data_IF_510094429838
#
_entry.id   IF_510094429838
#
_cell.length_a   1.000
_cell.length_b   1.000
_cell.length_c   1.000
_cell.angle_alpha   90.00
_cell.angle_beta   90.00
_cell.angle_gamma   90.00
#
_symmetry.space_group_name_H-M   'P 1'
#
loop_
_entity.id
_entity.type
_entity.pdbx_description
1 polymer ?
#
# COMPACT_ATOMS: atom_id res chain seq x y z
N UNK A 1 -16.49 -28.42 -10.41
CA UNK A 1 -17.52 -27.14 -10.24
C UNK A 1 -17.11 -25.69 -10.27
N UNK A 2 -17.82 -25.53 -11.14
CA UNK A 2 -16.87 -24.19 -11.95
C UNK A 2 -16.76 -23.13 -10.57
N UNK A 3 -15.87 -22.43 -10.81
CA UNK A 3 -15.48 -21.48 -9.57
C UNK A 3 -16.54 -20.59 -9.11
N UNK A 4 -17.65 -20.18 -7.96
CA UNK A 4 -18.80 -18.71 -8.41
C UNK A 4 -18.30 -17.65 -8.69
N UNK A 5 -16.47 -17.32 -8.97
CA UNK A 5 -16.46 -16.22 -9.17
C UNK A 5 -15.57 -16.33 -10.33
N UNK A 6 -15.37 -15.16 -10.90
CA UNK A 6 -14.24 -15.07 -11.88
C UNK A 6 -13.38 -13.89 -11.14
N UNK A 7 -12.41 -13.64 -11.86
CA UNK A 7 -11.14 -12.50 -11.53
C UNK A 7 -10.64 -12.13 -13.12
N UNK A 8 -10.30 -10.94 -12.61
CA UNK A 8 -10.08 -10.06 -13.79
C UNK A 8 -8.22 -8.90 -13.18
N UNK A 9 -7.39 -9.64 -13.69
CA UNK A 9 -6.09 -8.66 -13.07
C UNK A 9 -6.69 -7.34 -13.64
N UNK A 10 -6.16 -6.30 -12.95
CA UNK A 10 -6.30 -4.62 -13.28
C UNK A 10 -4.69 -4.14 -13.02
N UNK A 11 -3.69 -5.08 -12.32
CA UNK A 11 -2.49 -4.50 -12.94
C UNK A 11 -1.68 -4.92 -11.20
N UNK A 12 -0.50 -4.62 -11.04
CA UNK A 12 0.23 -4.59 -9.41
C UNK A 12 0.33 -2.86 -9.17
N UNK A 13 0.34 -2.44 -7.93
CA UNK A 13 1.32 -1.58 -7.16
C UNK A 13 1.98 -1.99 -6.47
N UNK A 14 2.12 -0.67 -6.32
CA UNK A 14 4.05 -0.97 -5.48
C UNK A 14 3.73 -0.34 -4.12
N UNK A 15 4.82 -0.78 -3.10
CA UNK A 15 4.56 -0.29 -1.66
C UNK A 15 5.58 0.82 -1.35
N UNK A 16 4.87 1.99 -0.50
CA UNK A 16 5.68 3.08 -0.32
C UNK A 16 6.05 3.37 1.24
N UNK A 17 7.40 3.46 1.58
CA UNK A 17 7.61 4.08 2.88
C UNK A 17 6.89 5.45 2.90
N UNK A 18 5.92 6.09 4.10
CA UNK A 18 5.48 7.22 4.45
C UNK A 18 5.77 7.27 5.38
N UNK A 19 6.71 9.15 5.93
CA UNK A 19 7.65 9.33 6.66
C UNK A 19 7.40 10.61 7.13
N UNK A 20 7.92 11.37 8.17
CA UNK A 20 7.82 12.66 8.39
C UNK A 20 8.81 13.35 7.48
N UNK A 21 8.52 14.91 6.89
CA UNK A 21 9.78 15.54 6.17
C UNK A 21 11.19 15.43 6.96
N UNK A 22 10.78 15.90 7.96
CA UNK A 22 11.62 15.93 8.69
C UNK A 22 12.59 14.33 9.26
N UNK A 23 12.23 13.46 8.86
CA UNK A 23 12.45 12.11 9.23
C UNK A 23 14.17 11.99 8.50
N UNK A 24 15.49 11.62 8.84
CA UNK A 24 16.91 11.26 8.46
C UNK A 24 16.36 10.41 6.59
N UNK A 25 15.28 9.71 6.80
CA UNK A 25 15.11 8.91 5.68
C UNK A 25 14.09 9.53 4.75
N UNK A 26 13.87 10.57 4.79
CA UNK A 26 13.16 11.72 4.02
C UNK A 26 13.75 12.26 2.54
N UNK A 27 15.25 12.64 2.26
CA UNK A 27 16.24 12.63 1.77
C UNK A 27 16.71 11.73 0.66
N UNK A 28 16.49 9.97 1.25
CA UNK A 28 16.62 9.04 0.16
C UNK A 28 15.68 8.98 -0.71
N UNK A 29 16.00 8.89 -1.91
CA UNK A 29 15.27 8.20 -3.39
C UNK A 29 13.95 7.53 -2.83
N UNK A 30 14.37 6.53 -2.37
CA UNK A 30 14.02 4.73 -2.05
C UNK A 30 14.61 4.55 -0.98
N UNK A 31 14.07 3.49 -0.41
CA UNK A 31 14.61 3.01 1.20
C UNK A 31 14.28 1.82 0.80
N UNK A 32 15.39 1.01 1.14
CA UNK A 32 15.50 -0.67 1.10
C UNK A 32 14.47 -1.08 2.48
N UNK A 33 14.09 -2.18 2.28
CA UNK A 33 13.39 -2.85 3.29
C UNK A 33 14.24 -3.20 4.75
N UNK A 34 15.57 -3.54 4.14
CA UNK A 34 16.04 -4.05 5.41
C UNK A 34 16.89 -2.99 6.55
N UNK A 35 16.73 -1.40 5.58
CA UNK A 35 17.15 -0.14 6.42
C UNK A 35 15.91 -0.06 7.42
N UNK A 36 14.77 -0.66 7.23
CA UNK A 36 13.80 -0.12 7.90
C UNK A 36 13.69 -1.14 9.52
N UNK A 37 14.05 -2.13 9.52
CA UNK A 37 14.77 -3.26 10.71
C UNK A 37 14.28 -2.37 11.84
N UNK A 38 15.46 -1.10 12.33
CA UNK A 38 15.03 -0.89 13.58
C UNK A 38 14.09 -0.04 13.48
N UNK A 39 13.34 0.42 12.54
CA UNK A 39 12.35 1.45 12.50
C UNK A 39 10.85 0.85 13.20
N UNK A 40 10.22 1.72 13.87
CA UNK A 40 8.60 1.68 14.65
C UNK A 40 7.78 2.11 13.63
N UNK A 41 6.71 1.07 13.39
CA UNK A 41 5.81 1.49 12.66
C UNK A 41 4.44 1.71 13.18
N UNK A 42 3.68 2.63 12.38
CA UNK A 42 1.97 2.53 12.99
C UNK A 42 1.76 1.67 11.45
N UNK A 43 0.84 0.78 11.83
CA UNK A 43 0.43 -0.22 11.04
C UNK A 43 -1.23 -0.33 10.92
N UNK A 44 -1.75 -1.03 10.00
CA UNK A 44 -2.95 -1.87 10.23
C UNK A 44 -3.02 -2.97 10.63
N UNK A 45 -4.22 -3.24 11.28
CA UNK A 45 -4.87 -4.01 11.74
C UNK A 45 -3.96 -5.52 11.10
N UNK A 46 -3.33 -6.92 11.97
CA UNK A 46 -3.06 -8.27 11.43
C UNK A 46 -4.04 -8.64 10.42
N UNK A 47 -5.06 -8.86 10.56
CA UNK A 47 -6.20 -9.33 9.37
C UNK A 47 -6.01 -8.56 8.01
N UNK A 48 -5.54 -7.25 8.10
CA UNK A 48 -5.61 -6.37 6.82
C UNK A 48 -4.41 -7.54 5.90
N UNK A 49 -4.71 -7.45 4.78
CA UNK A 49 -3.82 -8.29 3.60
C UNK A 49 -2.68 -7.04 3.82
N UNK A 50 -3.01 -6.23 3.73
CA UNK A 50 -1.83 -5.05 3.26
C UNK A 50 -0.02 -5.53 4.15
N UNK A 51 -0.93 -5.51 5.21
CA UNK A 51 -0.18 -5.84 6.74
C UNK A 51 0.55 -7.19 6.34
N UNK A 52 -0.04 -8.26 6.13
CA UNK A 52 0.21 -9.68 5.96
C UNK A 52 1.42 -9.46 4.88
N UNK A 53 1.07 -8.67 3.77
CA UNK A 53 1.94 -8.30 2.82
C UNK A 53 3.33 -8.03 3.15
N UNK A 54 3.30 -6.98 3.89
CA UNK A 54 4.52 -6.14 4.43
C UNK A 54 5.02 -6.86 5.83
N UNK A 55 4.59 -7.63 6.46
CA UNK A 55 5.16 -8.74 7.55
C UNK A 55 5.84 -10.01 6.98
N UNK A 56 5.04 -10.55 6.06
CA UNK A 56 5.75 -11.42 5.08
C UNK A 56 6.89 -10.98 4.64
N UNK A 57 6.90 -9.88 3.88
CA UNK A 57 8.48 -10.04 3.19
C UNK A 57 9.40 -9.55 4.05
N UNK A 58 9.15 -8.79 5.89
CA UNK A 58 10.37 -8.57 6.70
C UNK A 58 10.46 -9.85 7.33
N UNK A 59 9.88 -11.03 7.51
CA UNK A 59 10.04 -12.44 7.74
C UNK A 59 10.86 -12.94 6.71
N UNK A 60 10.47 -12.92 5.09
CA UNK A 60 11.24 -13.58 4.19
C UNK A 60 13.19 -12.90 4.31
N UNK A 61 13.04 -11.32 4.64
CA UNK A 61 14.36 -11.33 5.08
C UNK A 61 14.65 -10.89 6.57
N UNK A 62 14.65 -11.73 6.86
CA UNK A 62 14.77 -12.03 8.17
C UNK A 62 15.35 -11.84 9.84
N UNK A 63 13.83 -11.00 9.59
CA UNK A 63 13.56 -9.81 10.91
C UNK A 63 11.90 -9.62 10.85
N UNK A 64 11.39 -8.95 11.98
CA UNK A 64 10.35 -8.55 12.43
C UNK A 64 10.25 -7.21 12.63
N UNK A 65 8.94 -6.17 12.18
CA UNK A 65 8.75 -5.00 12.80
C UNK A 65 8.48 -4.83 14.16
N UNK A 66 8.54 -3.72 14.40
CA UNK A 66 8.49 -3.49 15.70
C UNK A 66 6.81 -2.11 15.14
N UNK A 67 5.65 -2.61 16.03
CA UNK A 67 4.46 -1.98 15.89
C UNK A 67 4.02 -1.29 17.04
N UNK A 68 4.24 0.04 16.96
CA UNK A 68 3.82 1.20 17.97
C UNK A 68 2.19 1.14 18.39
N UNK A 69 1.63 1.29 17.54
CA UNK A 69 0.33 1.63 17.33
C UNK A 69 -0.44 0.77 15.84
N UNK A 70 -1.31 -0.13 16.36
CA UNK A 70 -2.50 -0.52 15.10
C UNK A 70 -3.79 0.57 15.00
N UNK A 71 -4.08 0.66 13.74
CA UNK A 71 -5.12 1.95 13.54
C UNK A 71 -5.88 1.06 11.82
N UNK A 72 -7.48 1.14 12.12
CA UNK A 72 -7.70 0.31 10.73
C UNK A 72 -8.06 1.11 9.76
N UNK A 73 -7.57 2.76 10.09
CA UNK A 73 -8.03 3.94 8.48
C UNK A 73 -6.58 4.55 8.39
N UNK A 74 -6.24 4.64 6.72
CA UNK A 74 -5.18 5.44 6.68
C UNK A 74 -5.30 6.84 7.50
N UNK A 75 -6.20 7.85 6.95
CA UNK A 75 -6.09 9.30 7.77
C UNK A 75 -5.56 8.95 8.99
N UNK A 76 -6.19 8.46 10.18
CA UNK A 76 -5.32 7.80 11.38
C UNK A 76 -4.31 7.56 11.52
N UNK A 77 -3.47 6.90 10.52
CA UNK A 77 -2.46 6.22 10.57
C UNK A 77 -1.34 7.18 10.51
N UNK A 78 -1.60 8.30 9.01
CA UNK A 78 -0.98 9.08 8.90
C UNK A 78 -0.84 10.69 9.99
N UNK A 79 -2.26 10.60 10.60
CA UNK A 79 -1.46 11.31 12.01
C UNK A 79 -0.57 11.36 13.14
N UNK A 80 -0.43 9.69 13.39
CA UNK A 80 0.35 8.92 13.97
C UNK A 80 1.85 9.20 13.50
N UNK A 81 2.07 9.34 12.35
CA UNK A 81 3.29 9.45 11.60
C UNK A 81 3.38 10.77 11.85
N UNK A 82 2.92 12.04 11.33
CA UNK A 82 2.93 13.35 11.33
C UNK A 82 3.47 13.52 12.64
N UNK A 83 3.16 12.91 14.31
CA UNK A 83 3.24 12.99 15.33
C UNK A 83 4.31 12.32 15.56
N UNK A 84 5.49 11.41 14.58
CA UNK A 84 6.07 11.19 14.90
C UNK A 84 6.11 9.73 15.90
N UNK A 85 5.44 8.96 16.18
CA UNK A 85 5.14 8.01 16.91
C UNK A 85 5.45 6.42 15.87
N UNK A 86 5.86 6.81 14.51
CA UNK A 86 6.68 5.80 13.65
C UNK A 86 6.47 6.22 12.56
N UNK A 87 7.14 4.94 11.49
CA UNK A 87 6.91 5.43 9.64
C UNK A 87 5.69 4.11 9.47
N UNK A 88 5.23 4.77 8.46
CA UNK A 88 4.39 3.53 7.69
C UNK A 88 4.68 3.02 6.44
N UNK A 89 4.19 1.87 5.80
CA UNK A 89 4.03 1.43 4.86
C UNK A 89 2.86 1.15 4.31
N UNK A 90 2.47 1.76 2.95
CA UNK A 90 1.36 1.83 2.04
C UNK A 90 1.65 1.05 0.96
N UNK A 91 0.26 1.15 -0.21
CA UNK A 91 0.29 0.71 -1.23
C UNK A 91 0.28 2.23 -1.88
N UNK A 92 0.45 2.17 -2.86
CA UNK A 92 0.95 3.73 -3.77
C UNK A 92 -0.81 4.05 -4.01
N UNK A 93 -1.97 3.34 -4.45
CA UNK A 93 -2.68 4.05 -4.28
C UNK A 93 -3.64 4.93 -2.79
N UNK A 94 -2.94 3.88 -1.88
CA UNK A 94 -3.28 4.70 -0.44
C UNK A 94 -2.05 5.66 0.53
N UNK A 95 -1.29 6.20 -0.34
CA UNK A 95 0.04 7.28 -0.68
C UNK A 95 -0.93 8.86 -0.19
N UNK A 96 -0.25 9.05 0.97
CA UNK A 96 -0.53 11.15 0.83
C UNK A 96 -0.87 11.44 -0.59
N UNK A 97 -0.95 13.01 -0.32
CA UNK A 97 -1.37 13.63 -1.34
C UNK A 97 0.45 14.06 -1.83
N UNK A 98 0.63 14.23 -2.95
CA UNK A 98 2.50 14.84 -3.33
C UNK A 98 2.15 16.22 -3.02
N UNK A 99 1.58 16.78 -2.41
CA UNK A 99 1.72 18.29 -2.19
C UNK A 99 1.62 18.00 -0.42
N UNK A 100 1.80 16.94 0.59
CA UNK A 100 1.36 16.97 1.86
C UNK A 100 2.23 17.39 1.92
N UNK A 101 2.07 18.83 3.30
CA UNK A 101 3.40 19.66 3.70
C UNK A 101 4.13 19.50 5.13
N UNK A 102 3.78 17.75 5.66
CA UNK A 102 4.22 16.83 6.13
C UNK A 102 5.38 15.91 6.21
N UNK A 103 4.23 14.88 5.17
CA UNK A 103 4.78 13.76 4.80
C UNK A 103 5.30 13.92 3.50
N UNK A 104 6.43 12.85 3.28
CA UNK A 104 6.73 12.33 2.05
C UNK A 104 6.58 10.62 2.25
N UNK A 105 6.41 10.34 0.46
CA UNK A 105 6.34 8.74 0.29
C UNK A 105 7.76 8.32 -0.77
N UNK A 106 8.03 7.33 0.45
CA UNK A 106 9.54 7.38 -0.90
C UNK A 106 9.53 5.28 -1.39
N UNK A 107 9.24 5.13 -2.50
CA UNK A 107 9.68 3.56 -2.66
C UNK A 107 10.17 2.58 -1.73
N UNK A 108 9.56 1.83 -1.51
CA UNK A 108 10.00 0.63 -0.64
C UNK A 108 10.77 -0.33 -1.77
N UNK A 109 11.93 -0.23 -1.81
CA UNK A 109 13.03 -1.46 -2.49
C UNK A 109 13.52 -2.43 -2.34
N UNK A 110 13.74 -3.49 -2.61
CA UNK A 110 15.10 -4.55 -1.91
C UNK A 110 14.55 -5.35 -0.95
N UNK A 111 13.21 -6.22 -1.08
CA UNK A 111 12.87 -6.43 -2.04
C UNK A 111 11.96 -5.44 -2.78
N UNK A 112 11.38 -5.16 -4.17
CA UNK A 112 10.49 -4.67 -4.74
C UNK A 112 9.13 -5.73 -4.08
N UNK A 113 7.89 -4.80 -3.12
CA UNK A 113 7.00 -5.71 -2.65
C UNK A 113 6.05 -5.00 -3.67
N UNK A 114 5.09 -5.80 -4.07
CA UNK A 114 3.94 -5.19 -4.85
C UNK A 114 2.51 -6.03 -4.53
N UNK A 115 1.59 -5.91 -4.49
CA UNK A 115 0.11 -6.64 -4.66
C UNK A 115 -0.22 -6.52 -5.89
N UNK A 116 -1.20 -7.42 -6.06
CA UNK A 116 -2.22 -7.31 -7.13
C UNK A 116 -3.49 -6.68 -6.90
N UNK A 117 -4.20 -6.20 -7.77
CA UNK A 117 -5.30 -5.42 -7.85
C UNK A 117 -6.41 -6.06 -8.68
N UNK A 118 -7.13 -6.30 -8.31
CA UNK A 118 -8.00 -7.16 -9.85
C UNK A 118 -9.71 -6.68 -9.42
N UNK A 119 -10.78 -6.97 -10.19
CA UNK A 119 -12.11 -7.36 -10.36
C UNK A 119 -12.17 -8.47 -10.05
N UNK A 120 -13.48 -8.86 -9.09
CA UNK A 120 -13.78 -10.26 -8.73
C UNK A 120 -15.63 -9.89 -9.22
N UNK A 121 -16.42 -10.97 -9.79
CA UNK A 121 -17.07 -11.38 -10.09
C UNK A 121 -17.98 -12.37 -9.94
N UNK A 122 -19.25 -12.33 -9.68
CA UNK A 122 -19.83 -13.54 -9.58
C UNK A 122 -20.20 -14.86 -11.11
N UNK A 123 -19.87 -15.27 -11.20
CA UNK A 123 -19.57 -16.16 -12.66
C UNK A 123 -20.88 -16.49 -12.99
N UNK A 124 -21.35 -16.11 -14.50
CA UNK A 124 -22.07 -16.44 -15.38
C UNK A 124 -23.56 -15.02 -15.06
N UNK A 125 -23.04 -14.32 -14.07
CA UNK A 125 -23.95 -12.52 -14.37
C UNK A 125 -23.42 -11.98 -15.20
N UNK A 126 -24.31 -11.49 -16.26
CA UNK A 126 -24.29 -10.11 -16.80
C UNK A 126 -24.12 -9.08 -15.82
N UNK A 127 -23.21 -8.17 -16.39
CA UNK A 127 -22.93 -6.66 -16.06
C UNK A 127 -24.14 -5.51 -16.84
N UNK A 128 -24.19 -5.17 -15.41
CA UNK A 128 -25.40 -3.73 -15.95
C UNK A 128 -24.50 -3.23 -16.68
N UNK A 129 -24.98 -2.18 -17.68
CA UNK A 129 -24.39 -0.90 -18.42
C UNK A 129 -23.70 -0.23 -18.08
N UNK A 130 -23.99 0.32 -16.02
CA UNK A 130 -23.37 1.03 -15.24
C UNK A 130 -21.90 0.53 -14.83
N UNK A 131 -22.32 -1.02 -14.32
CA UNK A 131 -20.78 -1.63 -13.84
C UNK A 131 -20.07 -1.89 -15.09
N UNK A 132 -20.29 -2.15 -16.22
CA UNK A 132 -19.30 -2.17 -17.59
C UNK A 132 -18.97 -0.65 -17.55
N UNK A 133 -19.52 0.39 -17.64
CA UNK A 133 -19.05 1.66 -17.51
C UNK A 133 -17.94 1.86 -16.81
N UNK A 134 -18.11 1.47 -14.94
CA UNK A 134 -17.12 1.82 -14.40
C UNK A 134 -15.94 0.68 -14.83
N UNK A 135 -16.12 -0.50 -14.96
CA UNK A 135 -15.34 -1.09 -15.68
C UNK A 135 -13.88 -0.90 -16.37
N UNK A 136 -14.95 0.27 -17.21
CA UNK A 136 -13.97 0.67 -18.58
C UNK A 136 -13.72 2.18 -17.75
N UNK A 137 -14.21 2.68 -17.08
CA UNK A 137 -12.93 4.09 -16.28
C UNK A 137 -12.30 3.32 -15.54
N UNK A 138 -12.11 2.37 -14.44
CA UNK A 138 -11.11 1.99 -14.29
C UNK A 138 -10.04 1.06 -14.46
N UNK A 139 -10.35 0.28 -15.41
CA UNK A 139 -9.02 0.20 -16.60
C UNK A 139 -8.28 1.02 -16.95
N UNK A 140 -8.89 2.55 -17.76
CA UNK A 140 -7.96 3.20 -18.08
C UNK A 140 -7.73 4.34 -16.96
N UNK A 141 -7.96 4.53 -15.78
CA UNK A 141 -7.38 4.88 -14.52
C UNK A 141 -6.51 4.57 -14.15
N UNK A 142 -6.22 2.96 -14.11
CA UNK A 142 -5.09 2.23 -13.49
C UNK A 142 -3.95 1.57 -14.30
N UNK A 143 -4.45 1.72 -15.78
CA UNK A 143 -3.50 2.02 -16.68
C UNK A 143 -2.28 3.47 -16.99
N UNK A 144 -2.65 4.67 -16.29
CA UNK A 144 -2.53 6.06 -16.35
C UNK A 144 -1.21 5.42 -14.95
N UNK A 145 -0.05 6.21 -15.46
CA UNK A 145 0.81 5.60 -14.27
C UNK A 145 0.69 7.48 -13.69
N UNK A 146 0.91 7.05 -11.98
CA UNK A 146 0.51 8.16 -11.44
C UNK A 146 1.21 9.20 -11.32
N UNK A 147 1.20 10.36 -12.01
CA UNK A 147 2.55 11.43 -12.32
C UNK A 147 2.88 11.63 -10.54
N UNK A 148 4.22 11.86 -10.67
CA UNK A 148 4.79 12.01 -9.53
C UNK A 148 5.01 13.18 -8.99
#
# INVERSE_FOLDING_TARGET
MPEPFTTESLGAEAFYVVLPLRHRLARAKEIELKGLKEATLVSLPTDSRTRRIIDGAAATAGFTFRHAVTVNQFATLYSFVRNGVGLTIVPDLARPPAHDSELVSRPLVRPRVSREIGIVRLSGRDMTPAAAGLLTLLKERLRRPRRV
#
